data_IF_350176121592
#
_entry.id   IF_350176121592
#
_cell.length_a   1.000
_cell.length_b   1.000
_cell.length_c   1.000
_cell.angle_alpha   90.00
_cell.angle_beta   90.00
_cell.angle_gamma   90.00
#
_symmetry.space_group_name_H-M   'P 1'
#
loop_
_entity.id
_entity.type
_entity.pdbx_description
1 polymer ?
#
# COMPACT_ATOMS: atom_id res chain seq x y z
N UNK A 1 -16.43 -3.85 9.07
CA UNK A 1 -14.83 -3.63 9.45
C UNK A 1 -14.28 -3.93 7.45
N UNK A 2 -13.47 -2.72 7.18
CA UNK A 2 -12.62 -2.49 6.03
C UNK A 2 -11.40 -2.42 6.14
N UNK A 3 -10.35 -2.56 5.00
CA UNK A 3 -9.12 -2.13 4.93
C UNK A 3 -8.77 -1.15 3.82
N UNK A 4 -7.85 -1.02 3.87
CA UNK A 4 -7.67 0.46 2.90
C UNK A 4 -6.68 -0.07 2.10
N UNK A 5 -6.81 -0.05 0.65
CA UNK A 5 -5.79 -0.37 -0.19
C UNK A 5 -4.99 0.49 -0.43
N UNK A 6 -3.50 0.14 -0.38
CA UNK A 6 -2.58 1.57 -0.48
C UNK A 6 -1.52 0.88 -1.19
N UNK A 7 -0.73 1.56 -2.33
CA UNK A 7 -0.10 1.24 -3.37
C UNK A 7 1.18 2.00 -2.97
N UNK A 8 2.25 1.41 -2.82
CA UNK A 8 3.54 1.79 -1.85
C UNK A 8 4.89 2.21 -2.96
N UNK A 9 4.59 2.15 -4.26
CA UNK A 9 5.59 2.09 -4.80
C UNK A 9 6.68 0.86 -4.80
N UNK A 10 5.81 -0.58 -5.10
CA UNK A 10 6.87 -1.14 -4.97
C UNK A 10 6.12 -2.79 -5.85
N UNK A 11 6.86 -2.95 -6.82
CA UNK A 11 6.18 -4.17 -7.60
C UNK A 11 7.73 -5.00 -7.68
N UNK A 12 7.38 -6.32 -6.85
CA UNK A 12 8.11 -7.72 -6.88
C UNK A 12 8.17 -8.27 -7.96
N UNK A 13 8.99 -8.66 -8.59
CA UNK A 13 8.98 -10.03 -10.08
C UNK A 13 10.04 -10.98 -9.40
N UNK A 14 9.95 -12.26 -9.68
CA UNK A 14 10.68 -13.30 -9.17
C UNK A 14 12.16 -12.92 -8.65
N UNK A 15 12.97 -12.63 -9.29
CA UNK A 15 14.53 -11.76 -8.34
C UNK A 15 14.92 -10.78 -8.17
N UNK A 16 14.02 -9.86 -9.00
CA UNK A 16 14.08 -8.22 -8.93
C UNK A 16 13.12 -7.43 -8.41
N UNK A 17 13.05 -6.62 -7.36
CA UNK A 17 11.74 -5.42 -7.34
C UNK A 17 12.04 -3.80 -7.98
N UNK A 18 10.94 -3.30 -8.59
CA UNK A 18 11.16 -2.67 -9.25
C UNK A 18 10.65 -1.16 -7.86
N UNK A 19 11.20 -0.62 -7.69
CA UNK A 19 10.75 1.01 -6.41
C UNK A 19 10.54 1.76 -7.56
N UNK A 20 8.91 1.99 -7.91
CA UNK A 20 9.09 3.08 -9.06
C UNK A 20 8.08 4.08 -8.28
N UNK A 21 8.07 5.50 -8.37
CA UNK A 21 7.59 6.75 -7.78
C UNK A 21 6.06 6.60 -8.14
N UNK A 22 6.22 6.38 -9.49
CA UNK A 22 4.60 6.53 -9.92
C UNK A 22 4.15 5.23 -10.31
N UNK A 23 3.25 4.56 -9.20
CA UNK A 23 2.45 3.21 -9.86
C UNK A 23 1.23 3.79 -10.45
N UNK A 24 1.78 3.55 -11.76
CA UNK A 24 0.78 3.38 -12.96
C UNK A 24 -0.41 1.99 -13.11
N UNK A 25 -1.10 2.37 -11.98
CA UNK A 25 -2.29 1.42 -11.36
C UNK A 25 -3.39 1.01 -11.22
N UNK A 26 -4.26 0.91 -11.37
CA UNK A 26 -6.07 1.24 -11.06
C UNK A 26 -6.64 1.23 -9.58
N UNK A 27 -5.68 0.55 -9.10
CA UNK A 27 -5.83 0.05 -7.98
C UNK A 27 -5.02 0.70 -6.62
N UNK A 28 -6.08 0.73 -5.35
CA UNK A 28 -5.07 1.60 -4.16
C UNK A 28 -4.95 2.97 -4.29
N UNK A 29 -4.57 3.79 -3.30
CA UNK A 29 -4.56 4.78 -3.03
C UNK A 29 -3.01 5.08 -3.07
N UNK A 30 -2.45 5.91 -3.57
CA UNK A 30 -1.22 6.45 -3.86
C UNK A 30 -0.55 6.58 -2.14
N UNK A 31 0.61 5.94 -1.70
CA UNK A 31 0.98 6.65 -0.40
C UNK A 31 1.74 7.66 -0.72
N UNK A 32 2.46 8.18 -1.88
CA UNK A 32 2.99 9.24 -2.06
C UNK A 32 2.21 10.19 -1.90
N UNK A 33 2.73 11.52 -1.78
CA UNK A 33 1.45 13.01 -1.80
C UNK A 33 0.43 12.82 -0.84
N UNK A 34 0.44 12.00 -0.29
CA UNK A 34 -0.47 12.45 1.40
C UNK A 34 -1.89 11.46 0.89
N UNK A 35 -2.14 11.03 -0.14
CA UNK A 35 -3.92 10.61 -0.40
C UNK A 35 -4.21 9.55 0.21
N UNK A 36 -2.87 8.71 0.99
CA UNK A 36 -3.49 7.83 1.44
C UNK A 36 -3.72 8.05 2.62
N UNK A 37 -2.87 8.90 3.73
CA UNK A 37 -2.96 9.44 5.03
C UNK A 37 -4.73 9.96 4.57
N UNK A 38 -4.95 10.69 4.21
CA UNK A 38 -6.18 11.58 3.69
C UNK A 38 -7.41 10.72 3.91
N UNK A 39 -7.13 9.49 2.78
CA UNK A 39 -8.43 8.34 2.53
C UNK A 39 -8.70 7.95 3.76
N UNK A 40 -7.65 7.38 4.64
CA UNK A 40 -7.23 6.78 6.12
C UNK A 40 -8.12 7.35 7.01
N UNK A 41 -7.84 8.86 7.29
CA UNK A 41 -8.14 9.71 8.07
C UNK A 41 -9.88 10.30 7.74
N UNK A 42 -10.48 10.20 6.28
CA UNK A 42 -11.72 10.40 5.91
C UNK A 42 -12.48 9.27 6.54
N UNK A 43 -11.94 7.71 5.96
CA UNK A 43 -12.86 6.69 6.34
C UNK A 43 -12.74 6.08 8.16
N UNK A 44 -11.51 7.09 8.95
CA UNK A 44 -11.91 6.79 10.19
C UNK A 44 -13.03 7.80 11.25
N UNK A 45 -13.63 9.05 10.23
CA UNK A 45 -14.30 9.63 10.59
C UNK A 45 -16.34 9.15 10.01
N UNK A 46 -16.09 8.51 9.42
CA UNK A 46 -17.55 7.37 9.04
C UNK A 46 -18.12 6.78 10.14
N UNK A 47 -18.96 6.98 10.70
CA UNK A 47 -20.01 5.80 11.48
C UNK A 47 -20.38 4.57 11.34
N UNK A 48 -20.17 4.64 10.12
CA UNK A 48 -20.54 3.09 8.87
C UNK A 48 -19.16 2.28 8.90
N UNK A 49 -18.34 2.92 8.90
CA UNK A 49 -16.91 2.06 8.69
C UNK A 49 -16.15 1.75 9.98
N UNK A 50 -15.70 0.09 10.52
CA UNK A 50 -14.93 0.02 11.24
C UNK A 50 -13.71 -0.21 10.36
N UNK A 51 -12.94 0.79 10.52
CA UNK A 51 -11.19 0.86 9.62
C UNK A 51 -10.48 -0.75 10.27
N UNK A 52 -10.08 -1.00 10.34
CA UNK A 52 -9.30 -2.47 10.57
C UNK A 52 -7.78 -2.84 10.08
N UNK A 53 -7.04 -1.73 9.51
CA UNK A 53 -6.14 -2.27 8.69
C UNK A 53 -5.82 -1.47 7.00
N UNK A 54 -4.40 -1.91 6.93
CA UNK A 54 -4.10 -1.31 5.58
C UNK A 54 -3.65 -2.41 4.89
N UNK A 55 -3.96 -2.50 3.75
CA UNK A 55 -3.40 -3.43 2.43
C UNK A 55 -2.49 -3.20 1.15
N UNK A 56 -1.59 -4.11 0.98
CA UNK A 56 -0.64 -3.86 0.24
C UNK A 56 -0.42 -5.14 -0.98
N UNK A 57 -0.38 -4.45 -1.92
CA UNK A 57 -0.07 -5.65 -3.10
C UNK A 57 0.82 -5.48 -4.07
N UNK A 58 1.77 -6.32 -3.71
CA UNK A 58 3.03 -5.92 -4.90
C UNK A 58 3.70 -6.44 -5.93
N UNK A 59 2.95 -7.36 -6.40
CA UNK A 59 3.18 -8.18 -6.88
C UNK A 59 2.54 -9.75 -6.92
N UNK A 60 3.24 -10.46 -7.63
CA UNK A 60 2.70 -11.92 -8.09
C UNK A 60 4.08 -12.82 -8.52
N UNK A 61 3.81 -14.17 -8.50
CA UNK A 61 5.32 -15.05 -8.40
C UNK A 61 6.70 -14.39 -7.60
N UNK A 62 6.49 -14.04 -6.23
CA UNK A 62 7.76 -13.23 -5.35
C UNK A 62 8.17 -14.37 -4.91
N UNK A 63 9.49 -14.54 -5.25
CA UNK A 63 10.40 -15.46 -4.62
C UNK A 63 11.21 -15.10 -3.27
N UNK A 64 11.44 -13.78 -3.34
CA UNK A 64 12.32 -13.19 -2.12
C UNK A 64 11.92 -12.41 -1.54
N UNK A 65 12.47 -11.91 -0.24
CA UNK A 65 11.27 -11.63 0.97
C UNK A 65 11.69 -9.66 0.76
N UNK A 66 12.83 -9.47 -0.05
CA UNK A 66 12.98 -7.93 0.04
C UNK A 66 11.70 -6.86 -0.40
N UNK A 67 11.59 -7.32 -1.65
CA UNK A 67 10.21 -6.72 -2.03
C UNK A 67 9.02 -6.30 -0.66
N UNK A 68 8.44 -7.15 0.43
CA UNK A 68 7.91 -7.99 1.16
C UNK A 68 8.24 -6.64 2.32
N UNK A 69 9.67 -6.74 2.54
CA UNK A 69 10.25 -5.86 3.92
C UNK A 69 9.86 -4.33 3.52
N UNK A 70 10.36 -4.07 2.28
CA UNK A 70 10.12 -2.20 1.58
C UNK A 70 8.58 -2.64 1.46
N UNK A 71 7.86 -2.98 0.89
CA UNK A 71 6.54 -2.54 1.12
C UNK A 71 5.78 -2.52 2.80
N UNK A 72 6.24 -3.37 3.45
CA UNK A 72 6.01 -3.53 5.01
C UNK A 72 6.60 -2.16 5.69
N UNK A 73 7.71 -2.01 5.44
CA UNK A 73 8.38 -0.37 5.92
C UNK A 73 7.71 0.82 5.61
N UNK A 74 7.28 0.84 4.10
CA UNK A 74 6.70 1.95 3.64
C UNK A 74 4.67 2.33 3.99
N UNK A 75 4.01 1.05 4.36
CA UNK A 75 2.91 0.75 4.76
C UNK A 75 3.12 0.50 6.43
N UNK A 76 4.03 0.91 7.20
CA UNK A 76 4.49 1.07 8.67
C UNK A 76 4.75 2.59 8.91
N UNK A 77 5.23 3.42 7.80
CA UNK A 77 5.67 4.75 7.78
C UNK A 77 4.39 5.67 7.77
N UNK A 78 2.98 4.89 7.27
CA UNK A 78 1.98 5.59 6.82
C UNK A 78 1.00 5.68 8.33
N UNK A 79 1.33 4.56 9.28
CA UNK A 79 0.67 4.64 10.66
C UNK A 79 1.05 5.44 11.45
#
# INVERSE_FOLDING_TARGET
RVQIRITVGVEAHTHEFIATAHEDQKFGIPLAGGQAAEAVRRALQLDGLEVIGIHSHIGSQIFDMSGFEVAAHRVVGLL
#
